data_IF_002061380349
#
_entry.id   IF_002061380349
#
_cell.length_a   1.000
_cell.length_b   1.000
_cell.length_c   1.000
_cell.angle_alpha   90.00
_cell.angle_beta   90.00
_cell.angle_gamma   90.00
#
_symmetry.space_group_name_H-M   'P 1'
#
loop_
_entity.id
_entity.type
_entity.pdbx_description
1 polymer ?
#
# COMPACT_ATOMS: atom_id res chain seq x y z
N UNK A 1 5.75 -27.77 3.28
CA UNK A 1 5.20 -26.89 4.15
C UNK A 1 3.48 -27.28 2.77
N UNK A 2 3.01 -27.60 3.48
CA UNK A 2 1.17 -28.21 3.05
C UNK A 2 1.21 -26.93 2.03
N UNK A 3 0.67 -27.39 0.95
CA UNK A 3 0.56 -26.36 0.07
C UNK A 3 -0.33 -25.39 0.10
N UNK A 4 -1.33 -25.53 0.62
CA UNK A 4 -2.68 -24.54 1.39
C UNK A 4 -1.86 -23.17 2.15
N UNK A 5 -0.96 -23.45 2.88
CA UNK A 5 -0.16 -22.44 3.38
C UNK A 5 0.62 -21.49 2.48
N UNK A 6 0.94 -21.92 1.45
CA UNK A 6 1.94 -21.62 0.58
C UNK A 6 1.11 -20.16 0.22
N UNK A 7 0.13 -20.50 -1.09
CA UNK A 7 -0.90 -19.23 -1.27
C UNK A 7 -1.34 -18.41 -0.28
N UNK A 8 -0.83 -17.94 1.19
CA UNK A 8 -1.07 -17.27 1.58
C UNK A 8 0.17 -16.75 2.53
N UNK A 9 1.04 -17.29 2.88
CA UNK A 9 2.44 -17.10 2.75
C UNK A 9 2.72 -16.29 1.60
N UNK A 10 3.12 -16.58 -0.01
CA UNK A 10 3.39 -15.53 -1.10
C UNK A 10 2.72 -14.31 -1.00
N UNK A 11 1.84 -13.93 -0.95
CA UNK A 11 1.48 -12.38 -0.92
C UNK A 11 2.05 -11.78 0.66
N UNK A 12 2.10 -12.34 1.80
CA UNK A 12 2.84 -12.03 3.01
C UNK A 12 4.12 -11.78 2.99
N UNK A 13 4.91 -12.64 2.35
CA UNK A 13 6.50 -12.78 1.89
C UNK A 13 6.40 -11.29 0.84
N UNK A 14 5.41 -11.22 0.05
CA UNK A 14 5.69 -10.29 -1.22
C UNK A 14 5.97 -8.81 -0.40
N UNK A 15 4.43 -8.47 -0.05
CA UNK A 15 4.24 -7.46 1.05
C UNK A 15 5.43 -7.25 1.97
N UNK A 16 6.49 -8.59 3.11
CA UNK A 16 7.34 -8.05 3.66
C UNK A 16 8.83 -7.78 2.98
N UNK A 17 8.69 -7.66 1.47
CA UNK A 17 9.54 -7.67 1.00
C UNK A 17 9.57 -6.59 0.26
N UNK A 18 8.59 -6.24 -0.26
CA UNK A 18 8.07 -4.34 -0.71
C UNK A 18 7.95 -3.60 0.31
N UNK A 19 7.81 -3.89 1.78
CA UNK A 19 8.23 -2.95 3.04
C UNK A 19 9.71 -2.95 3.08
N UNK A 20 10.51 -3.86 3.11
CA UNK A 20 11.73 -4.13 3.09
C UNK A 20 12.82 -3.13 2.35
N UNK A 21 12.02 -3.38 0.87
CA UNK A 21 12.57 -2.48 0.05
C UNK A 21 12.13 -0.85 0.09
N UNK A 22 11.18 -0.46 0.58
CA UNK A 22 10.95 0.78 0.98
C UNK A 22 11.55 1.46 1.87
N UNK A 23 12.11 0.55 3.18
CA UNK A 23 13.07 0.96 3.32
C UNK A 23 14.40 1.04 3.81
N UNK A 24 14.48 -0.32 2.70
CA UNK A 24 16.54 0.81 1.98
C UNK A 24 16.16 2.01 1.45
N UNK A 25 15.37 2.26 0.78
CA UNK A 25 15.31 3.44 0.02
C UNK A 25 15.56 4.65 0.64
N UNK A 26 14.66 3.98 1.94
CA UNK A 26 14.34 5.59 3.12
C UNK A 26 16.04 5.58 3.43
N UNK A 27 16.44 4.64 4.32
CA UNK A 27 17.62 4.81 5.17
C UNK A 27 18.61 4.72 4.46
N UNK A 28 19.13 3.94 3.17
CA UNK A 28 19.88 4.03 2.53
C UNK A 28 20.71 4.78 1.23
N UNK A 29 19.21 5.31 0.55
CA UNK A 29 19.23 6.03 -0.46
C UNK A 29 18.39 7.69 0.07
N UNK A 30 18.63 7.90 1.58
CA UNK A 30 18.54 9.12 1.95
C UNK A 30 17.06 9.04 1.23
N UNK A 31 15.78 8.94 1.20
CA UNK A 31 14.77 8.88 0.32
C UNK A 31 13.48 9.49 1.36
N UNK A 32 13.15 10.55 1.54
CA UNK A 32 12.21 10.95 2.34
C UNK A 32 10.67 10.85 2.01
N UNK A 33 10.04 9.87 2.76
CA UNK A 33 8.87 9.41 2.64
C UNK A 33 8.13 10.20 2.16
N UNK A 34 6.91 10.47 1.23
CA UNK A 34 5.86 11.37 1.47
C UNK A 34 4.63 10.35 2.06
N UNK A 35 3.64 11.50 2.73
CA UNK A 35 3.12 11.04 3.48
C UNK A 35 1.58 9.97 3.14
N UNK A 36 1.58 10.12 1.60
CA UNK A 36 0.71 9.17 0.72
C UNK A 36 1.69 7.87 0.79
N UNK A 37 2.91 7.59 0.72
CA UNK A 37 3.46 6.73 0.86
C UNK A 37 3.89 6.62 2.06
N UNK A 38 4.14 6.99 2.78
CA UNK A 38 3.39 6.51 4.85
C UNK A 38 2.09 5.44 4.61
N UNK A 39 0.97 6.34 4.46
CA UNK A 39 -0.40 5.31 4.12
C UNK A 39 -0.23 4.31 3.42
N UNK A 40 0.42 4.08 2.25
CA UNK A 40 0.32 2.71 1.68
C UNK A 40 1.37 1.98 2.22
N UNK A 41 2.14 2.03 3.20
CA UNK A 41 2.89 1.69 3.62
C UNK A 41 1.98 0.81 5.00
N UNK A 42 1.23 1.78 5.88
CA UNK A 42 -0.12 1.46 6.25
C UNK A 42 -0.82 0.06 6.02
N UNK A 43 -1.29 0.47 4.72
CA UNK A 43 -2.30 -1.01 3.63
C UNK A 43 -0.87 -2.16 3.57
N UNK A 44 0.24 -1.88 3.11
CA UNK A 44 1.28 -3.13 3.05
C UNK A 44 1.00 -4.17 4.63
N UNK A 45 1.43 -3.49 5.48
CA UNK A 45 1.24 -4.03 7.04
C UNK A 45 0.03 -4.72 6.65
N UNK A 46 -1.14 -3.91 7.14
CA UNK A 46 -2.23 -4.75 6.97
C UNK A 46 -2.87 -5.94 6.19
N UNK A 47 -2.30 -5.68 4.94
CA UNK A 47 -2.62 -7.36 4.28
C UNK A 47 -1.52 -8.48 4.53
N UNK A 48 0.07 -8.02 5.13
CA UNK A 48 0.85 -8.70 5.61
C UNK A 48 0.32 -9.29 7.16
N UNK A 49 -0.14 -8.82 7.80
CA UNK A 49 -1.13 -9.60 8.63
C UNK A 49 -2.00 -10.36 8.58
N UNK A 50 -3.06 -10.02 7.95
CA UNK A 50 -4.29 -10.73 7.80
C UNK A 50 -3.37 -12.33 6.37
N UNK A 51 -2.80 -12.08 5.70
CA UNK A 51 -2.12 -12.83 5.23
C UNK A 51 -1.37 -14.12 5.96
N UNK A 52 -0.85 -13.52 7.15
CA UNK A 52 0.39 -14.27 8.07
C UNK A 52 -0.68 -14.80 9.06
N UNK A 53 -1.93 -14.14 9.76
CA UNK A 53 -2.87 -15.00 10.11
C UNK A 53 -3.72 -16.06 9.78
N UNK A 54 -3.68 -15.78 8.36
CA UNK A 54 -4.49 -16.56 8.01
C UNK A 54 -3.49 -17.89 7.02
N UNK A 55 -2.32 -17.57 7.09
CA UNK A 55 -1.21 -19.36 6.92
C UNK A 55 -1.19 -19.83 8.11
N UNK A 56 -1.41 -19.12 9.41
CA UNK A 56 -0.97 -19.45 10.83
C UNK A 56 -2.50 -20.22 11.12
N UNK A 57 -3.84 -19.98 10.74
CA UNK A 57 -4.72 -20.65 11.12
C UNK A 57 -5.45 -21.23 10.43
N UNK A 58 -5.23 -22.06 9.39
CA UNK A 58 -5.88 -22.48 8.40
C UNK A 58 -7.12 -22.52 8.31
N UNK A 59 -8.07 -21.54 7.86
CA UNK A 59 -8.86 -21.13 8.10
C UNK A 59 -9.85 -22.33 6.87
N UNK A 60 -11.17 -22.96 7.74
CA UNK A 60 -11.90 -23.48 6.83
C UNK A 60 -12.79 -22.21 5.62
N UNK A 61 -13.63 -22.70 4.56
CA UNK A 61 -14.25 -22.08 3.78
C UNK A 61 -15.12 -20.91 3.80
N UNK A 62 -15.49 -20.57 5.60
CA UNK A 62 -16.39 -19.22 5.73
C UNK A 62 -14.68 -18.54 6.21
N UNK A 63 -13.59 -18.90 6.59
CA UNK A 63 -12.73 -18.08 7.04
C UNK A 63 -11.82 -17.65 6.09
N UNK A 64 -11.64 -18.01 5.17
CA UNK A 64 -11.28 -18.16 3.75
C UNK A 64 -11.56 -16.93 3.33
N UNK A 65 -12.88 -16.56 2.86
CA UNK A 65 -13.42 -15.84 2.40
C UNK A 65 -13.56 -14.63 3.30
N UNK A 66 -13.16 -14.75 4.76
CA UNK A 66 -13.24 -13.49 5.72
C UNK A 66 -11.81 -13.04 5.23
N UNK A 67 -10.66 -13.93 5.52
CA UNK A 67 -9.16 -13.56 5.51
C UNK A 67 -9.08 -12.75 3.96
N UNK A 68 -9.92 -13.24 2.88
CA UNK A 68 -9.46 -13.13 1.41
C UNK A 68 -10.59 -11.38 1.14
N UNK A 69 -11.71 -11.42 1.49
CA UNK A 69 -12.07 -10.38 1.56
C UNK A 69 -11.63 -8.85 2.33
N UNK A 70 -10.96 -9.27 3.41
CA UNK A 70 -10.42 -8.70 4.16
C UNK A 70 -9.23 -7.91 3.56
N UNK A 71 -8.20 -8.93 2.97
CA UNK A 71 -7.33 -8.21 2.46
C UNK A 71 -7.39 -7.53 0.74
N UNK A 72 -8.51 -8.22 0.68
CA UNK A 72 -9.20 -7.59 -1.05
C UNK A 72 -9.76 -5.84 -0.57
N UNK A 73 -10.06 -5.67 0.41
CA UNK A 73 -10.45 -4.57 0.94
C UNK A 73 -9.20 -3.47 1.08
N UNK A 74 -8.19 -4.03 2.02
CA UNK A 74 -7.08 -3.37 2.49
C UNK A 74 -6.21 -3.05 1.15
N UNK A 75 -5.82 -4.05 0.00
CA UNK A 75 -5.68 -3.58 -1.20
C UNK A 75 -6.35 -2.52 -2.17
N UNK A 76 -7.88 -2.86 -1.89
CA UNK A 76 -8.24 -1.78 -2.81
C UNK A 76 -8.17 -0.30 -2.41
N UNK A 77 -8.41 -0.29 -0.56
CA UNK A 77 -7.26 0.90 -0.20
C UNK A 77 -6.41 1.78 -0.53
N UNK A 78 -5.01 0.77 -0.77
CA UNK A 78 -4.06 1.25 -0.71
C UNK A 78 -3.91 1.62 -2.34
N UNK A 79 -4.99 1.39 -3.58
CA UNK A 79 -4.87 0.94 -4.62
C UNK A 79 -5.10 2.04 -5.23
N UNK A 80 -6.30 2.66 -3.98
CA UNK A 80 -6.84 4.06 -4.15
C UNK A 80 -5.68 4.80 -4.00
N UNK A 81 -5.10 5.01 -3.18
CA UNK A 81 -4.06 6.05 -2.28
C UNK A 81 -2.97 5.75 -3.68
N UNK A 82 -2.28 4.81 -3.70
CA UNK A 82 -1.17 4.83 -4.96
C UNK A 82 -1.65 5.57 -6.27
N UNK A 83 -2.74 5.18 -6.86
CA UNK A 83 -3.97 5.97 -7.91
C UNK A 83 -4.01 7.56 -7.96
N UNK A 84 -4.08 8.17 -6.76
CA UNK A 84 -3.96 9.25 -5.98
C UNK A 84 -2.59 9.77 -6.31
N UNK A 85 -1.47 9.31 -5.65
CA UNK A 85 -0.38 9.61 -5.84
C UNK A 85 0.45 9.52 -7.44
N UNK A 86 0.09 8.54 -7.96
CA UNK A 86 0.25 8.37 -9.52
C UNK A 86 -0.61 9.52 -10.35
N UNK A 87 -1.68 10.31 -9.83
CA UNK A 87 -2.32 11.50 -10.35
C UNK A 87 -1.12 12.68 -9.89
N UNK A 88 -0.84 12.70 -9.04
CA UNK A 88 -0.06 14.05 -8.46
C UNK A 88 0.85 14.18 -9.71
N UNK A 89 1.92 13.16 -9.73
CA UNK A 89 3.18 12.88 -9.68
C UNK A 89 2.85 13.19 -11.42
N UNK A 90 1.53 13.03 -11.98
CA UNK A 90 0.98 13.72 -13.90
C UNK A 90 1.36 15.21 -14.02
N UNK A 91 0.78 15.52 -12.68
CA UNK A 91 0.23 17.24 -12.73
C UNK A 91 1.32 18.03 -13.09
N UNK A 92 0.87 19.19 -14.12
CA UNK A 92 1.60 20.08 -14.37
C UNK A 92 2.14 20.63 -13.27
N UNK A 93 3.67 21.33 -13.03
CA UNK A 93 4.67 21.99 -12.18
C UNK A 93 3.80 23.17 -11.79
N UNK A 94 2.68 23.73 -12.26
CA UNK A 94 1.76 24.59 -12.05
C UNK A 94 0.63 24.65 -11.11
N UNK A 95 0.29 23.22 -10.76
CA UNK A 95 -0.82 23.00 -10.72
C UNK A 95 -0.27 21.83 -9.13
N UNK A 96 0.53 21.72 -8.79
CA UNK A 96 1.32 21.06 -7.76
C UNK A 96 1.12 21.88 -6.56
N UNK A 97 -0.01 20.95 -5.28
CA UNK A 97 0.00 21.55 -4.52
C UNK A 97 1.35 22.50 -3.54
N UNK A 98 0.61 23.12 -3.11
CA UNK A 98 2.29 23.80 -1.86
C UNK A 98 2.36 23.03 -0.76
N UNK A 99 3.54 22.92 -0.37
CA UNK A 99 4.24 22.35 0.57
C UNK A 99 3.34 21.98 1.84
N UNK A 100 2.72 20.89 1.72
CA UNK A 100 1.52 20.45 2.88
C UNK A 100 2.72 20.02 4.72
N UNK A 101 2.01 19.86 5.23
CA UNK A 101 2.49 19.51 6.23
C UNK A 101 2.75 18.47 6.55
N UNK A 102 3.93 17.77 7.62
CA UNK A 102 4.45 16.69 7.50
C UNK A 102 3.05 15.28 8.38
N UNK A 103 2.86 13.85 8.35
CA UNK A 103 2.04 13.16 8.03
C UNK A 103 1.75 12.92 9.68
N UNK A 104 2.66 12.86 10.45
CA UNK A 104 3.15 12.61 11.77
C UNK A 104 2.67 14.18 12.67
N UNK A 105 3.05 15.15 12.20
CA UNK A 105 2.23 16.43 12.59
C UNK A 105 0.69 16.52 12.30
N UNK A 106 0.19 15.81 11.09
CA UNK A 106 -1.32 15.62 11.22
C UNK A 106 -1.54 15.26 12.23
N UNK A 107 -1.44 14.11 12.51
CA UNK A 107 -2.12 12.88 13.60
C UNK A 107 -1.89 13.56 14.88
N UNK A 108 -0.86 14.30 15.56
CA UNK A 108 -0.71 15.06 16.41
C UNK A 108 -1.61 15.92 16.79
N UNK A 109 -2.30 16.83 15.56
CA UNK A 109 -2.44 18.22 15.55
C UNK A 109 -4.01 18.28 14.78
N UNK A 110 -4.37 17.61 13.87
CA UNK A 110 -5.90 17.48 13.19
C UNK A 110 -6.73 16.27 13.54
N UNK A 111 -7.95 16.81 13.72
CA UNK A 111 -8.79 15.56 13.97
C UNK A 111 -8.71 14.85 12.22
N UNK A 112 -9.21 13.60 12.57
CA UNK A 112 -8.91 12.45 11.35
C UNK A 112 -9.51 12.54 10.37
N UNK A 113 -10.76 12.93 10.31
CA UNK A 113 -11.85 14.00 9.07
C UNK A 113 -10.74 15.11 8.18
N UNK A 114 -10.09 15.97 9.21
CA UNK A 114 -9.08 17.23 8.26
C UNK A 114 -7.89 16.47 7.83
N UNK A 115 -7.51 15.46 9.06
CA UNK A 115 -6.15 14.56 8.44
C UNK A 115 -6.31 14.17 7.16
N UNK A 116 -6.98 12.96 6.57
CA UNK A 116 -7.62 12.77 5.40
C UNK A 116 -7.99 13.87 4.21
N UNK A 117 -8.53 14.86 4.69
CA UNK A 117 -9.16 15.84 3.86
C UNK A 117 -7.48 16.11 3.02
N UNK A 118 -6.41 16.79 4.12
CA UNK A 118 -5.20 17.24 3.93
C UNK A 118 -4.36 16.73 3.30
N UNK A 119 -4.24 15.18 3.24
CA UNK A 119 -3.88 13.96 2.95
C UNK A 119 -4.02 13.72 1.70
N UNK A 120 -5.58 13.85 1.59
CA UNK A 120 -5.53 13.54 -0.32
C UNK A 120 -5.68 14.72 -1.35
N UNK A 121 -5.84 15.79 -0.64
CA UNK A 121 -5.61 16.93 -1.50
C UNK A 121 -3.72 16.96 -1.76
N UNK A 122 -2.93 16.19 -1.12
CA UNK A 122 -1.73 16.27 -1.83
C UNK A 122 -0.94 17.10 -1.16
N UNK A 123 0.59 17.04 -0.95
CA UNK A 123 1.66 17.95 -0.77
C UNK A 123 2.67 18.08 -2.13
N UNK A 124 2.99 18.76 -2.44
CA UNK A 124 4.17 18.89 -3.48
C UNK A 124 5.46 17.93 -3.50
N UNK A 125 6.05 16.99 -2.10
CA UNK A 125 6.31 16.08 -1.80
C UNK A 125 5.94 14.97 -2.07
N UNK A 126 4.89 14.92 -2.76
CA UNK A 126 3.86 13.60 -2.87
C UNK A 126 3.99 13.44 -4.41
N UNK A 127 4.08 14.81 -5.43
CA UNK A 127 4.35 15.21 -7.13
C UNK A 127 5.69 15.14 -6.72
N UNK A 128 6.87 15.36 -6.32
CA UNK A 128 8.31 14.61 -6.89
C UNK A 128 8.35 13.02 -7.14
N UNK A 129 9.05 12.88 -8.43
CA UNK A 129 9.42 11.53 -8.66
C UNK A 129 10.95 11.42 -8.11
N UNK A 130 11.46 10.85 -6.61
CA UNK A 130 12.59 10.64 -6.52
C UNK A 130 13.44 9.52 -7.17
N UNK A 131 12.15 8.24 -7.39
CA UNK A 131 12.86 7.30 -7.82
C UNK A 131 12.19 6.81 -8.82
N UNK A 132 12.84 5.94 -10.00
CA UNK A 132 12.14 5.17 -11.02
C UNK A 132 12.84 3.92 -11.48
N UNK A 133 12.53 3.10 -11.88
CA UNK A 133 12.88 1.60 -12.25
C UNK A 133 12.13 1.31 -13.24
N UNK A 134 12.80 0.53 -14.30
CA UNK A 134 12.22 0.82 -15.70
C UNK A 134 11.44 1.93 -16.17
N UNK A 135 11.20 2.80 -15.64
CA UNK A 135 10.47 4.24 -16.60
C UNK A 135 9.70 4.83 -15.53
N UNK A 136 8.95 3.02 -14.55
CA UNK A 136 8.46 3.66 -13.49
C UNK A 136 8.29 3.90 -12.44
N UNK A 137 7.74 4.97 -11.53
CA UNK A 137 8.45 5.69 -10.55
C UNK A 137 7.50 4.27 -9.55
N UNK A 138 8.00 4.81 -8.12
CA UNK A 138 7.57 3.81 -6.91
C UNK A 138 6.03 4.19 -7.08
N UNK A 139 5.69 5.00 -7.31
CA UNK A 139 3.99 5.17 -6.87
C UNK A 139 3.40 4.00 -7.78
N UNK A 140 3.73 4.40 -8.97
CA UNK A 140 3.30 3.45 -10.14
C UNK A 140 3.26 1.60 -10.16
N UNK A 141 4.83 1.28 -9.53
CA UNK A 141 4.92 0.31 -8.93
C UNK A 141 4.30 -0.37 -7.95
N UNK A 142 3.58 0.52 -6.63
CA UNK A 142 2.84 0.19 -5.73
C UNK A 142 1.16 -0.26 -6.28
N UNK A 143 1.19 1.12 -7.05
CA UNK A 143 -0.08 1.06 -7.58
C UNK A 143 -0.60 -0.60 -8.53
N UNK A 144 0.31 -1.18 -8.98
CA UNK A 144 0.64 -2.17 -9.59
C UNK A 144 1.08 -3.97 -8.59
N UNK A 145 1.44 -3.45 -8.21
CA UNK A 145 1.42 -4.57 -6.70
C UNK A 145 -0.07 -4.62 -5.36
N UNK A 146 -0.78 -3.42 -5.63
CA UNK A 146 -1.89 -3.56 -4.88
C UNK A 146 -2.85 -3.77 -5.94
N UNK A 147 -3.11 -3.72 -7.20
CA UNK A 147 -3.63 -4.59 -8.04
C UNK A 147 -3.87 -5.94 -8.40
N UNK A 148 -2.47 -6.31 -8.23
CA UNK A 148 -1.91 -7.74 -7.98
C UNK A 148 -2.52 -8.33 -7.15
N UNK A 149 -2.24 -7.80 -6.15
CA UNK A 149 -2.67 -8.74 -4.54
C UNK A 149 -4.09 -8.50 -4.25
N UNK A 150 -4.64 -7.53 -4.73
CA UNK A 150 -6.14 -7.24 -4.67
C UNK A 150 -7.32 -8.49 -5.98
N UNK A 151 -6.27 -8.49 -7.38
CA UNK A 151 -6.96 -10.04 -7.84
C UNK A 151 -6.71 -11.20 -7.12
N UNK A 152 -5.08 -10.88 -6.62
CA UNK A 152 -4.82 -12.46 -6.32
C UNK A 152 -5.53 -12.84 -4.97
N UNK A 153 -5.93 -12.12 -4.25
CA UNK A 153 -6.74 -12.01 -2.67
C UNK A 153 -8.71 -12.59 -3.30
N UNK A 154 -9.23 -11.53 -4.20
CA UNK A 154 -9.95 -11.87 -4.67
C UNK A 154 -10.11 -13.74 -5.35
N UNK A 155 -9.30 -13.52 -6.54
CA UNK A 155 -8.94 -15.72 -6.83
C UNK A 155 -8.88 -16.50 -6.00
N UNK A 156 -8.24 -15.61 -5.18
CA UNK A 156 -7.88 -17.27 -3.76
C UNK A 156 -8.99 -17.13 -3.32
N UNK A 157 -9.94 -16.25 -2.71
CA UNK A 157 -11.24 -16.14 -2.11
C UNK A 157 -12.46 -16.73 -3.33
N UNK A 158 -12.34 -16.91 -4.39
CA UNK A 158 -13.42 -17.76 -5.08
C UNK A 158 -12.70 -18.88 -5.62
N UNK A 159 -11.47 -19.36 -5.50
CA UNK A 159 -11.23 -20.46 -5.51
C UNK A 159 -11.81 -21.57 -4.66
N UNK A 160 -12.57 -22.95 -5.41
CA UNK A 160 -13.29 -23.93 -4.41
C UNK A 160 -11.42 -24.37 -3.66
N UNK A 161 -12.09 -25.12 -2.19
CA UNK A 161 -10.93 -25.05 -1.50
C UNK A 161 -10.78 -26.60 -1.83
#
# INVERSE_FOLDING_TARGET
MNRGRLYYAAPALACAALLGYGYYLQYFDSQDPCPLCLVQRGFYYGILLVFSAAALHFPGKTGKTAYCSLAAFLALGGLGVAARQVWLQHLPADKVPACGPDLFFMMDNFPLGRMLEKLFMGSGQCAEVTWRFLGLSIAEWSLAWFAALALYALWLGFTKP
#
